data_IF_109219303992
#
_entry.id   IF_109219303992
#
_cell.length_a   1.000
_cell.length_b   1.000
_cell.length_c   1.000
_cell.angle_alpha   90.00
_cell.angle_beta   90.00
_cell.angle_gamma   90.00
#
_symmetry.space_group_name_H-M   'P 1'
#
loop_
_entity.id
_entity.type
_entity.pdbx_description
1 polymer ?
#
# COMPACT_ATOMS: atom_id res chain seq x y z
N UNK A 1 -3.80 -12.39 0.76
CA UNK A 1 -4.34 -11.75 -0.20
C UNK A 1 -3.83 -11.83 -1.30
N UNK A 2 -2.47 -10.71 -1.06
CA UNK A 2 -1.82 -10.51 -2.59
C UNK A 2 -1.43 -11.79 -2.95
N UNK A 3 -0.61 -12.36 -2.64
CA UNK A 3 -0.69 -13.84 -3.52
C UNK A 3 -1.48 -14.42 -3.89
N UNK A 4 -2.83 -14.66 -3.71
CA UNK A 4 -3.82 -15.18 -4.43
C UNK A 4 -4.58 -14.04 -5.77
N UNK A 5 -4.03 -12.87 -5.23
CA UNK A 5 -4.31 -11.66 -6.09
C UNK A 5 -3.49 -11.68 -7.58
N UNK A 6 -2.45 -12.20 -7.06
CA UNK A 6 -1.33 -11.96 -8.51
C UNK A 6 -1.58 -13.64 -9.32
N UNK A 7 -2.23 -14.70 -8.40
CA UNK A 7 -2.32 -15.30 -9.74
C UNK A 7 -3.30 -15.63 -10.99
N UNK A 8 -2.93 -15.86 -11.84
CA UNK A 8 -4.07 -16.14 -12.88
C UNK A 8 -5.41 -17.12 -13.24
N UNK A 9 -5.46 -18.12 -12.36
CA UNK A 9 -6.18 -18.92 -11.92
C UNK A 9 -7.35 -18.55 -11.01
N UNK A 10 -6.62 -17.14 -10.57
CA UNK A 10 -7.37 -16.63 -9.46
C UNK A 10 -8.35 -15.43 -10.31
N UNK A 11 -7.82 -15.12 -11.13
CA UNK A 11 -9.01 -14.17 -12.18
C UNK A 11 -9.49 -14.70 -12.73
N UNK A 12 -9.14 -15.96 -13.41
CA UNK A 12 -10.61 -16.59 -14.12
C UNK A 12 -11.58 -17.08 -13.45
N UNK A 13 -10.98 -17.66 -11.83
CA UNK A 13 -12.31 -17.65 -11.11
C UNK A 13 -13.04 -16.27 -10.85
N UNK A 14 -12.43 -14.99 -10.60
CA UNK A 14 -12.74 -14.08 -10.21
C UNK A 14 -13.63 -13.05 -11.32
N UNK A 15 -13.20 -13.58 -12.81
CA UNK A 15 -14.53 -12.93 -13.81
C UNK A 15 -15.46 -13.81 -14.16
N UNK A 16 -15.78 -15.41 -13.48
CA UNK A 16 -17.37 -15.86 -13.40
C UNK A 16 -18.01 -15.24 -12.35
N UNK A 17 -17.07 -14.44 -11.32
CA UNK A 17 -17.44 -14.40 -9.64
C UNK A 17 -18.00 -13.14 -10.51
N UNK A 18 -18.06 -12.01 -11.16
CA UNK A 18 -18.26 -10.79 -11.42
C UNK A 18 -19.32 -10.86 -12.80
N UNK A 19 -19.54 -11.55 -12.93
CA UNK A 19 -21.27 -11.79 -13.94
C UNK A 19 -22.31 -11.26 -13.24
N UNK A 20 -22.73 -10.31 -14.04
CA UNK A 20 -23.85 -9.71 -13.06
C UNK A 20 -23.99 -9.31 -12.13
N UNK A 21 -22.96 -8.45 -11.53
CA UNK A 21 -22.18 -7.70 -10.57
C UNK A 21 -22.03 -6.32 -11.07
N UNK A 22 -22.76 -5.66 -10.32
CA UNK A 22 -22.38 -4.04 -10.68
C UNK A 22 -21.29 -3.35 -9.80
N UNK A 23 -20.97 -2.52 -10.08
CA UNK A 23 -19.33 -1.99 -9.23
C UNK A 23 -19.68 -1.36 -7.87
N UNK A 24 -20.91 -1.09 -7.83
CA UNK A 24 -21.71 -0.66 -6.51
C UNK A 24 -21.67 -1.93 -5.64
N UNK A 25 -21.53 -3.18 -6.02
CA UNK A 25 -21.68 -3.81 -4.89
C UNK A 25 -20.11 -4.54 -4.14
N UNK A 26 -19.69 -4.70 -5.49
CA UNK A 26 -18.49 -4.58 -5.33
C UNK A 26 -17.20 -3.56 -4.37
N UNK A 27 -17.96 -2.31 -4.65
CA UNK A 27 -17.41 -1.35 -3.80
C UNK A 27 -17.93 -1.63 -2.05
N UNK A 28 -19.04 -1.40 -2.45
CA UNK A 28 -19.88 -2.17 -0.98
C UNK A 28 -19.60 -3.17 -0.05
N UNK A 29 -18.93 -4.06 -1.06
CA UNK A 29 -18.27 -5.60 -0.64
C UNK A 29 -16.80 -5.10 0.29
N UNK A 30 -16.12 -3.97 -0.67
CA UNK A 30 -15.06 -3.53 -0.29
C UNK A 30 -15.08 -2.86 1.28
N UNK A 31 -15.91 -1.74 1.38
CA UNK A 31 -16.20 -1.22 2.40
C UNK A 31 -16.82 -1.83 3.76
N UNK A 32 -17.41 -2.88 3.36
CA UNK A 32 -17.82 -3.53 4.09
C UNK A 32 -17.09 -4.81 4.83
N UNK A 33 -16.13 -4.64 4.35
CA UNK A 33 -14.78 -5.93 4.72
C UNK A 33 -13.53 -4.84 5.31
N UNK A 34 -13.33 -4.05 4.84
CA UNK A 34 -12.73 -2.54 5.91
C UNK A 34 -13.04 -2.29 6.94
N UNK A 35 -14.30 -1.95 7.07
CA UNK A 35 -14.79 -1.55 8.02
C UNK A 35 -14.69 -2.54 8.97
N UNK A 36 -15.08 -3.81 8.96
CA UNK A 36 -14.99 -5.42 9.47
C UNK A 36 -13.87 -5.26 10.45
N UNK A 37 -12.62 -5.21 9.49
CA UNK A 37 -11.32 -5.38 10.00
C UNK A 37 -11.09 -4.11 10.90
N UNK A 38 -11.48 -2.67 10.89
CA UNK A 38 -11.34 -2.05 12.23
C UNK A 38 -11.75 -1.49 13.35
N UNK A 39 -13.43 -2.23 13.12
CA UNK A 39 -14.65 -2.68 14.23
C UNK A 39 -13.54 -3.83 15.33
N UNK A 40 -13.15 -4.97 14.10
CA UNK A 40 -12.66 -5.65 15.11
C UNK A 40 -11.20 -5.47 15.96
N UNK A 41 -10.43 -4.46 15.14
CA UNK A 41 -9.50 -3.76 16.02
C UNK A 41 -9.54 -3.08 16.97
N UNK A 42 -10.79 -1.88 16.99
CA UNK A 42 -11.55 -1.21 17.99
C UNK A 42 -11.80 -1.98 19.19
N UNK A 43 -12.42 -2.92 18.95
CA UNK A 43 -13.44 -3.65 19.88
C UNK A 43 -12.50 -4.51 20.76
N UNK A 44 -11.64 -5.54 19.48
CA UNK A 44 -10.42 -6.26 20.55
C UNK A 44 -9.90 -5.67 21.17
N UNK A 45 -9.02 -4.64 21.15
CA UNK A 45 -7.95 -3.30 22.27
C UNK A 45 -8.55 -3.19 23.13
N UNK A 46 -9.73 -2.90 23.46
CA UNK A 46 -10.25 -2.97 24.85
C UNK A 46 -9.87 -4.09 25.93
N UNK A 47 -9.47 -5.50 25.48
CA UNK A 47 -9.84 -6.55 26.48
C UNK A 47 -8.72 -7.79 25.77
N UNK A 48 -7.92 -7.49 24.66
CA UNK A 48 -7.29 -7.92 24.22
C UNK A 48 -5.77 -7.93 23.64
N UNK A 49 -4.06 -8.12 24.15
CA UNK A 49 -3.01 -7.56 23.95
C UNK A 49 -2.66 -8.52 22.92
N UNK A 50 -2.11 -8.27 21.74
CA UNK A 50 -1.07 -8.44 20.74
C UNK A 50 -0.38 -9.11 21.35
N UNK A 51 0.41 -10.29 20.60
CA UNK A 51 2.33 -10.10 20.73
C UNK A 51 3.28 -8.99 20.57
N UNK A 52 2.42 -8.31 19.86
CA UNK A 52 3.57 -7.29 19.48
C UNK A 52 3.05 -5.88 20.25
N UNK A 53 2.13 -6.26 21.50
CA UNK A 53 1.93 -5.40 22.23
C UNK A 53 3.17 -4.41 22.90
N UNK A 54 3.13 -2.94 23.49
CA UNK A 54 4.40 -2.19 23.32
C UNK A 54 3.77 -1.13 23.61
N UNK A 55 4.73 -0.43 24.55
CA UNK A 55 3.93 1.08 25.30
C UNK A 55 3.50 2.13 24.49
N UNK A 56 4.08 2.03 22.78
CA UNK A 56 3.72 3.00 21.85
C UNK A 56 2.47 2.12 21.07
N UNK A 57 1.54 1.02 22.00
CA UNK A 57 0.45 0.63 21.15
C UNK A 57 0.05 -0.04 19.88
N UNK A 58 -0.64 0.35 19.13
CA UNK A 58 -0.74 0.51 17.68
C UNK A 58 -0.25 1.47 17.01
N UNK A 59 0.52 2.77 17.60
CA UNK A 59 1.36 3.71 16.95
C UNK A 59 2.13 2.67 16.17
N UNK A 60 2.83 2.33 16.58
CA UNK A 60 4.44 1.87 16.19
C UNK A 60 3.86 0.68 15.18
N UNK A 61 3.11 0.00 14.77
CA UNK A 61 2.50 -1.13 13.83
C UNK A 61 2.10 -0.21 12.65
N UNK A 62 1.50 0.64 12.81
CA UNK A 62 1.02 1.68 11.72
C UNK A 62 1.97 2.53 10.92
N UNK A 63 3.40 2.83 11.98
CA UNK A 63 4.44 3.66 11.73
C UNK A 63 5.32 2.58 10.58
N UNK A 64 5.22 1.41 11.38
CA UNK A 64 6.16 0.06 10.50
C UNK A 64 5.60 -0.52 8.79
N UNK A 65 4.44 0.07 9.24
CA UNK A 65 3.50 -0.52 7.68
C UNK A 65 3.98 0.69 6.80
N UNK A 66 3.77 1.76 7.47
CA UNK A 66 4.07 3.16 6.40
C UNK A 66 5.57 3.27 6.21
N UNK A 67 6.63 2.62 6.98
CA UNK A 67 7.91 2.62 6.77
C UNK A 67 8.19 1.45 5.93
N UNK A 68 7.49 0.35 6.05
CA UNK A 68 7.65 -0.80 4.74
C UNK A 68 7.35 -0.22 3.84
N UNK A 69 6.19 0.29 3.59
CA UNK A 69 5.52 0.77 2.58
C UNK A 69 6.63 2.10 1.44
N UNK A 70 6.83 2.38 2.44
CA UNK A 70 7.91 4.00 1.95
C UNK A 70 9.19 3.16 1.45
N UNK A 71 9.83 2.16 1.98
CA UNK A 71 11.21 1.21 1.61
C UNK A 71 10.90 0.68 0.44
N UNK A 72 9.93 -0.16 0.64
CA UNK A 72 9.46 -1.44 -0.79
C UNK A 72 9.02 -0.58 -2.38
N UNK A 73 8.24 0.71 -2.02
CA UNK A 73 7.65 1.60 -3.12
C UNK A 73 8.33 3.00 -3.38
N UNK A 74 8.39 3.89 -2.45
CA UNK A 74 9.22 4.91 -2.48
C UNK A 74 10.12 5.28 -2.96
N UNK A 75 11.60 4.67 -2.27
CA UNK A 75 12.65 4.77 -2.67
C UNK A 75 12.96 3.64 -3.67
N UNK A 76 12.16 3.18 -4.16
CA UNK A 76 12.95 2.01 -5.27
C UNK A 76 12.45 3.38 -6.78
N UNK A 77 11.12 3.46 -6.34
CA UNK A 77 10.77 4.68 -7.30
C UNK A 77 11.55 6.55 -7.60
N UNK A 78 12.29 6.29 -6.11
CA UNK A 78 13.73 7.32 -6.24
C UNK A 78 14.74 6.58 -6.83
N UNK A 79 15.33 5.40 -6.49
CA UNK A 79 16.03 4.98 -7.24
C UNK A 79 16.05 5.27 -8.78
N UNK A 80 15.29 4.90 -9.27
CA UNK A 80 14.89 4.57 -10.55
C UNK A 80 14.50 6.06 -11.07
N UNK A 81 14.24 7.26 -10.45
CA UNK A 81 14.35 8.39 -11.11
C UNK A 81 15.75 8.94 -11.03
N UNK A 82 16.62 8.91 -9.91
CA UNK A 82 17.94 9.07 -9.92
C UNK A 82 18.56 8.59 -11.14
N UNK A 83 18.76 7.24 -11.39
CA UNK A 83 19.11 6.44 -12.25
C UNK A 83 18.68 7.70 -14.23
N UNK A 84 17.36 7.66 -14.37
CA UNK A 84 17.06 8.43 -15.15
C UNK A 84 17.34 9.93 -15.38
N UNK A 85 17.39 10.69 -14.46
CA UNK A 85 17.89 12.22 -14.41
C UNK A 85 19.52 11.92 -14.62
N UNK A 86 19.98 11.09 -13.72
CA UNK A 86 21.46 10.86 -13.84
C UNK A 86 22.00 10.33 -15.83
N UNK A 87 21.65 9.84 -16.38
CA UNK A 87 21.24 9.51 -17.68
C UNK A 87 21.30 10.63 -18.36
N UNK A 88 20.13 11.09 -18.53
CA UNK A 88 19.72 12.59 -19.36
C UNK A 88 20.14 13.73 -19.21
N UNK A 89 20.78 14.14 -17.52
CA UNK A 89 21.05 15.38 -17.83
C UNK A 89 22.45 15.43 -16.92
N UNK A 90 23.23 14.39 -15.97
CA UNK A 90 23.65 14.36 -15.45
C UNK A 90 23.28 14.20 -13.76
N UNK A 91 23.94 13.34 -12.77
CA UNK A 91 23.84 13.48 -11.40
C UNK A 91 23.86 14.77 -10.87
N UNK A 92 22.05 15.25 -10.43
CA UNK A 92 21.98 16.39 -9.62
C UNK A 92 21.34 17.45 -11.08
N UNK A 93 21.41 17.09 -11.96
CA UNK A 93 20.67 17.40 -13.05
C UNK A 93 20.00 18.08 -13.36
N UNK A 94 18.38 17.60 -12.37
CA UNK A 94 17.15 18.10 -12.38
C UNK A 94 17.47 19.23 -11.20
N UNK A 95 18.79 19.75 -10.60
CA UNK A 95 18.82 21.27 -9.69
C UNK A 95 19.88 21.75 -10.37
N UNK A 96 20.06 21.77 -11.17
CA UNK A 96 20.90 22.85 -12.06
C UNK A 96 20.33 23.92 -12.16
N UNK A 97 21.16 25.26 -11.88
CA UNK A 97 20.37 26.69 -12.30
C UNK A 97 19.95 27.15 -13.26
N UNK A 98 19.10 28.13 -13.81
CA UNK A 98 18.43 28.44 -15.16
C UNK A 98 19.78 29.31 -15.42
N UNK A 99 19.79 29.01 -16.97
CA UNK A 99 21.22 29.41 -17.84
C UNK A 99 21.03 30.76 -17.79
N UNK A 100 22.30 31.39 -17.45
CA UNK A 100 22.48 33.12 -17.34
C UNK A 100 22.06 33.84 -18.36
N UNK A 101 21.55 34.69 -18.40
CA UNK A 101 21.32 35.55 -19.62
C UNK A 101 22.08 36.68 -20.26
#
# INVERSE_FOLDING_TARGET
>A
MAGRAINPLRWKQQWHKMEGKQLSDVADQMMQWTNKQFAQIGRVSEYRRWWWANPLGMGLVFYGGYKVWHMTYMVRKQKKTAQIVAAAYGQGGQWLNPVPK
#
